data_IF_935816669274
#
_entry.id   IF_935816669274
#
_cell.length_a   1.000
_cell.length_b   1.000
_cell.length_c   1.000
_cell.angle_alpha   90.00
_cell.angle_beta   90.00
_cell.angle_gamma   90.00
#
_symmetry.space_group_name_H-M   'P 1'
#
loop_
_entity.id
_entity.type
_entity.pdbx_description
1 polymer ?
#
# COMPACT_ATOMS: atom_id res chain seq x y z
N UNK A 1 19.89 9.89 -5.52
CA UNK A 1 20.19 8.51 -5.12
C UNK A 1 20.23 8.67 -3.90
N UNK A 2 18.74 8.45 -3.25
CA UNK A 2 18.29 8.58 -1.75
C UNK A 2 18.31 7.11 -1.26
N UNK A 3 19.76 6.34 -1.26
CA UNK A 3 19.71 4.96 -1.16
C UNK A 3 19.65 4.56 0.18
N UNK A 4 19.15 5.59 1.62
CA UNK A 4 19.23 5.24 3.19
C UNK A 4 18.01 4.53 3.18
N UNK A 5 17.68 3.63 3.80
CA UNK A 5 16.64 3.13 4.12
C UNK A 5 15.83 3.49 5.40
N UNK A 6 14.95 3.62 5.67
CA UNK A 6 13.51 4.09 6.83
C UNK A 6 14.60 4.33 8.38
N UNK A 7 15.57 3.10 8.07
CA UNK A 7 16.73 2.99 9.69
C UNK A 7 17.09 3.87 10.00
N UNK A 8 18.00 4.80 8.71
CA UNK A 8 19.15 5.53 8.96
C UNK A 8 18.17 7.15 9.58
N UNK A 9 16.97 7.46 8.92
CA UNK A 9 16.38 8.60 9.43
C UNK A 9 16.19 8.86 10.50
N UNK A 10 15.85 7.51 10.97
CA UNK A 10 15.04 7.47 12.92
C UNK A 10 16.80 7.28 13.78
N UNK A 11 17.37 7.06 13.37
CA UNK A 11 18.93 7.06 14.27
C UNK A 11 19.48 9.10 14.32
N UNK A 12 19.19 9.90 13.34
CA UNK A 12 19.57 11.12 13.44
C UNK A 12 18.62 12.10 14.38
N UNK A 13 19.62 13.48 15.00
CA UNK A 13 18.22 14.32 15.10
C UNK A 13 17.97 15.23 14.67
N UNK A 14 16.67 15.68 14.60
CA UNK A 14 15.59 15.91 14.16
C UNK A 14 16.44 17.15 12.81
N UNK A 15 16.72 17.67 13.64
CA UNK A 15 17.80 19.22 13.23
C UNK A 15 18.62 18.54 12.29
N UNK A 16 19.39 17.52 12.10
CA UNK A 16 20.27 16.80 11.01
C UNK A 16 19.35 16.22 9.78
N UNK A 17 18.05 15.89 10.49
CA UNK A 17 17.33 15.47 9.04
C UNK A 17 16.52 16.35 8.17
N UNK A 18 16.25 17.60 8.77
CA UNK A 18 15.88 18.48 8.47
C UNK A 18 16.99 19.19 7.23
N UNK A 19 18.08 19.36 7.75
CA UNK A 19 19.43 19.92 7.04
C UNK A 19 19.28 19.05 5.95
N UNK A 20 19.55 17.49 6.43
CA UNK A 20 19.62 16.27 5.06
C UNK A 20 18.67 16.64 3.82
N UNK A 21 17.22 16.90 4.15
CA UNK A 21 16.43 17.32 3.72
C UNK A 21 15.99 18.30 2.61
N UNK A 22 17.03 19.51 2.86
CA UNK A 22 16.88 20.90 2.56
C UNK A 22 15.60 21.43 2.95
N UNK A 23 15.53 20.97 4.13
CA UNK A 23 14.00 22.36 4.61
C UNK A 23 13.84 22.43 5.91
N UNK A 24 13.63 22.78 6.34
CA UNK A 24 13.50 23.86 7.90
C UNK A 24 11.57 24.05 8.23
N UNK A 25 12.11 24.09 9.85
CA UNK A 25 10.51 24.17 10.30
C UNK A 25 9.41 25.05 9.65
N UNK A 26 9.67 26.20 9.16
CA UNK A 26 8.75 26.74 8.27
C UNK A 26 8.39 25.76 6.93
N UNK A 27 8.92 24.63 6.57
CA UNK A 27 8.56 23.63 5.21
C UNK A 27 9.43 24.54 4.34
N UNK A 28 8.70 23.57 3.20
CA UNK A 28 9.52 24.00 1.16
C UNK A 28 9.15 25.45 0.70
N UNK A 29 9.58 26.15 0.26
CA UNK A 29 8.65 26.80 -0.76
C UNK A 29 8.26 25.87 -1.92
N UNK A 30 6.88 26.84 -2.64
CA UNK A 30 6.35 26.00 -3.38
C UNK A 30 7.04 25.74 -5.04
N UNK A 31 8.12 25.93 -4.70
CA UNK A 31 8.64 25.76 -6.20
C UNK A 31 9.68 24.47 -5.82
N UNK A 32 10.37 24.64 -4.84
CA UNK A 32 10.98 23.16 -4.67
C UNK A 32 10.22 22.00 -4.52
N UNK A 33 9.11 22.10 -3.92
CA UNK A 33 8.18 21.18 -3.82
C UNK A 33 7.53 21.02 -4.97
N UNK A 34 7.38 21.38 -6.17
CA UNK A 34 6.72 21.41 -7.41
C UNK A 34 7.76 20.70 -7.90
N UNK A 35 9.00 21.02 -8.02
CA UNK A 35 10.82 20.29 -8.66
C UNK A 35 10.52 18.89 -7.77
N UNK A 36 10.26 18.88 -6.61
CA UNK A 36 10.45 17.44 -5.96
C UNK A 36 9.50 16.44 -6.36
N UNK A 37 8.34 17.16 -6.36
CA UNK A 37 6.69 15.90 -6.97
C UNK A 37 7.31 15.85 -8.25
N UNK A 38 8.08 16.61 -8.99
CA UNK A 38 8.30 15.83 -10.57
C UNK A 38 9.52 14.72 -10.50
N UNK A 39 10.17 15.12 -9.62
CA UNK A 39 11.51 14.05 -9.40
C UNK A 39 11.08 12.84 -8.94
N UNK A 40 10.19 13.04 -7.89
CA UNK A 40 9.73 11.90 -7.19
C UNK A 40 8.24 11.14 -7.39
N UNK A 41 8.19 11.66 -8.26
CA UNK A 41 6.17 11.53 -8.45
C UNK A 41 5.52 11.44 -7.19
N UNK A 42 4.63 11.25 -7.64
CA UNK A 42 2.99 11.38 -6.10
C UNK A 42 3.28 10.16 -5.40
N UNK A 43 2.89 10.81 -4.06
CA UNK A 43 2.73 9.70 -3.11
C UNK A 43 2.14 9.18 -3.08
N UNK A 44 1.77 7.95 -4.06
CA UNK A 44 1.20 6.59 -4.26
C UNK A 44 1.72 5.61 -4.25
N UNK A 45 1.06 4.37 -3.17
CA UNK A 45 1.76 3.33 -3.48
C UNK A 45 1.38 2.69 -4.58
N UNK A 46 2.53 1.82 -5.23
CA UNK A 46 2.44 0.94 -6.56
C UNK A 46 0.91 0.32 -6.65
N UNK A 47 0.34 1.13 -7.69
CA UNK A 47 -0.87 -0.06 -8.07
C UNK A 47 -0.45 -1.33 -8.29
N UNK A 48 -0.42 -2.51 -8.16
CA UNK A 48 -0.37 -3.52 -8.57
C UNK A 48 -0.83 -3.73 -10.24
N UNK A 49 -0.47 -3.41 -11.20
CA UNK A 49 -0.46 -3.98 -13.02
C UNK A 49 -1.77 -4.87 -12.78
N UNK A 50 -2.95 -4.15 -12.74
CA UNK A 50 -3.91 -5.12 -13.08
C UNK A 50 -3.51 -6.43 -14.59
N UNK A 51 -3.33 -7.26 -14.40
CA UNK A 51 -3.66 -8.32 -15.52
C UNK A 51 -5.06 -8.42 -16.20
N UNK A 52 -4.70 -8.77 -17.67
CA UNK A 52 -5.66 -9.02 -18.40
C UNK A 52 -6.47 -9.65 -17.85
N UNK A 53 -8.01 -9.38 -17.92
CA UNK A 53 -9.07 -10.30 -16.90
C UNK A 53 -8.95 -11.28 -17.82
N UNK A 54 -8.96 -11.85 -19.17
CA UNK A 54 -9.00 -12.72 -19.78
C UNK A 54 -8.06 -13.84 -19.48
N UNK A 55 -6.42 -13.22 -18.84
CA UNK A 55 -5.54 -14.07 -18.36
C UNK A 55 -6.01 -15.03 -16.70
N UNK A 56 -6.49 -13.79 -15.74
CA UNK A 56 -7.09 -14.55 -14.98
C UNK A 56 -8.54 -15.11 -14.89
N UNK A 57 -9.42 -14.95 -15.67
CA UNK A 57 -10.40 -16.22 -15.85
C UNK A 57 -9.64 -17.18 -16.46
N UNK A 58 -8.50 -17.51 -17.27
CA UNK A 58 -8.17 -18.55 -18.25
C UNK A 58 -7.15 -19.14 -16.80
N UNK A 59 -6.69 -18.76 -15.76
CA UNK A 59 -6.11 -19.03 -14.69
C UNK A 59 -6.41 -19.96 -13.92
N UNK A 60 -7.86 -19.59 -14.30
CA UNK A 60 -9.25 -20.46 -12.91
C UNK A 60 -9.68 -21.68 -13.67
N UNK A 61 -8.95 -22.11 -14.72
CA UNK A 61 -9.21 -23.50 -15.61
C UNK A 61 -7.70 -23.95 -15.84
N UNK A 62 -6.90 -23.69 -15.02
CA UNK A 62 -5.42 -24.52 -14.85
C UNK A 62 -5.27 -24.73 -13.93
N UNK A 63 -5.91 -24.51 -12.50
CA UNK A 63 -5.28 -24.31 -11.12
C UNK A 63 -5.28 -26.25 -10.95
N UNK A 64 -4.96 -26.99 -9.80
CA UNK A 64 -4.92 -28.66 -9.61
C UNK A 64 -6.14 -29.02 -9.48
N UNK A 65 -7.10 -28.52 -9.13
CA UNK A 65 -8.65 -29.24 -9.27
C UNK A 65 -9.34 -29.11 -10.63
N UNK A 66 -9.22 -28.13 -11.47
CA UNK A 66 -9.43 -27.59 -12.64
C UNK A 66 -8.45 -28.84 -13.92
N UNK A 67 -7.39 -29.33 -13.49
CA UNK A 67 -6.66 -30.81 -14.05
C UNK A 67 -7.13 -31.95 -13.26
N UNK A 68 -7.01 -32.16 -12.83
CA UNK A 68 -8.42 -32.73 -12.21
C UNK A 68 -9.72 -33.72 -12.63
N UNK A 69 -10.73 -31.98 -12.92
CA UNK A 69 -11.41 -32.47 -13.81
C UNK A 69 -11.16 -32.82 -15.31
N UNK A 70 -10.40 -31.85 -15.74
CA UNK A 70 -9.93 -32.22 -17.23
C UNK A 70 -9.57 -33.51 -17.84
N UNK A 71 -8.64 -34.07 -16.58
CA UNK A 71 -8.51 -35.03 -16.98
C UNK A 71 -9.61 -36.61 -17.00
N UNK A 72 -10.51 -35.72 -15.78
CA UNK A 72 -11.38 -36.91 -15.48
C UNK A 72 -12.71 -37.49 -16.49
N UNK A 73 -12.80 -36.08 -17.40
CA UNK A 73 -13.74 -35.28 -18.69
C UNK A 73 -12.94 -36.31 -20.35
N UNK A 74 -11.57 -36.51 -19.91
CA UNK A 74 -10.97 -37.04 -21.09
C UNK A 74 -11.04 -38.51 -20.90
N UNK A 75 -11.06 -38.67 -19.73
CA UNK A 75 -11.33 -40.72 -19.54
C UNK A 75 -12.52 -40.72 -19.81
N UNK A 76 -13.61 -40.20 -19.46
CA UNK A 76 -15.50 -40.14 -19.61
C UNK A 76 -15.05 -40.42 -21.26
N UNK A 77 -14.84 -39.62 -21.92
CA UNK A 77 -14.78 -39.30 -23.42
C UNK A 77 -14.18 -40.30 -24.07
N UNK A 78 -12.86 -40.98 -23.26
CA UNK A 78 -12.36 -42.42 -23.97
C UNK A 78 -13.05 -43.69 -23.57
N UNK A 79 -13.93 -43.35 -22.49
CA UNK A 79 -14.80 -44.83 -21.74
C UNK A 79 -16.02 -44.87 -22.86
N UNK A 80 -16.58 -43.59 -23.73
CA UNK A 80 -17.65 -44.17 -24.36
C UNK A 80 -18.55 -43.21 -23.88
N UNK A 81 -18.61 -42.22 -22.85
CA UNK A 81 -19.47 -41.85 -21.96
C UNK A 81 -19.39 -40.19 -22.55
N UNK A 82 -19.84 -39.88 -23.54
CA UNK A 82 -20.02 -38.87 -23.72
C UNK A 82 -21.12 -37.59 -22.84
N UNK A 83 -22.40 -38.22 -22.48
CA UNK A 83 -22.78 -37.66 -21.78
C UNK A 83 -22.18 -36.99 -20.38
N UNK A 84 -21.32 -38.07 -19.74
CA UNK A 84 -20.34 -37.36 -18.99
C UNK A 84 -19.40 -36.70 -18.78
N UNK A 85 -19.34 -36.84 -19.96
CA UNK A 85 -17.62 -35.52 -20.19
C UNK A 85 -18.90 -34.13 -20.69
N UNK A 86 -19.72 -33.93 -21.15
CA UNK A 86 -19.87 -32.97 -20.99
C UNK A 86 -20.71 -32.32 -20.04
N UNK A 87 -21.44 -33.23 -18.88
CA UNK A 87 -21.51 -33.02 -17.25
C UNK A 87 -19.92 -32.10 -17.00
N UNK A 88 -18.85 -33.49 -16.78
CA UNK A 88 -18.01 -32.51 -16.55
C UNK A 88 -17.44 -31.10 -17.04
N UNK A 89 -17.47 -31.10 -18.06
CA UNK A 89 -17.10 -29.81 -19.06
C UNK A 89 -17.74 -28.28 -18.27
N UNK A 90 -19.15 -28.84 -18.24
CA UNK A 90 -20.21 -27.66 -17.92
C UNK A 90 -19.62 -27.35 -16.23
N UNK A 91 -19.24 -28.30 -15.20
CA UNK A 91 -19.03 -28.22 -13.68
C UNK A 91 -17.88 -27.15 -14.22
N UNK A 92 -16.59 -27.19 -14.87
CA UNK A 92 -15.19 -26.50 -14.94
C UNK A 92 -15.98 -25.44 -15.19
N UNK A 93 -17.06 -25.29 -16.27
CA UNK A 93 -17.16 -24.03 -16.76
C UNK A 93 -17.65 -22.64 -16.25
N UNK A 94 -18.49 -23.68 -14.77
CA UNK A 94 -19.18 -22.81 -14.00
C UNK A 94 -18.90 -22.68 -12.46
N UNK A 95 -17.27 -23.68 -12.12
CA UNK A 95 -16.65 -22.91 -11.11
C UNK A 95 -15.41 -21.97 -11.82
N UNK A 96 -15.05 -22.33 -12.70
CA UNK A 96 -14.31 -21.16 -13.73
C UNK A 96 -14.43 -19.86 -13.61
N UNK A 97 -15.88 -19.79 -13.50
CA UNK A 97 -16.69 -18.45 -13.79
C UNK A 97 -16.91 -17.96 -12.10
N UNK A 98 -17.38 -18.80 -11.35
CA UNK A 98 -17.27 -18.48 -10.14
C UNK A 98 -16.71 -17.90 -9.30
N UNK A 99 -15.09 -18.78 -9.28
CA UNK A 99 -13.90 -18.27 -8.81
C UNK A 99 -13.39 -16.93 -9.20
N UNK A 100 -13.47 -16.88 -10.71
CA UNK A 100 -12.91 -15.31 -10.99
C UNK A 100 -14.38 -14.26 -10.28
N UNK A 101 -15.74 -14.56 -10.15
CA UNK A 101 -16.30 -13.74 -9.67
C UNK A 101 -16.36 -13.49 -7.89
N UNK A 102 -15.83 -14.72 -7.36
CA UNK A 102 -15.54 -14.31 -6.12
C UNK A 102 -13.87 -13.23 -5.76
N UNK A 103 -13.19 -13.69 -6.68
CA UNK A 103 -11.66 -13.04 -6.48
C UNK A 103 -11.73 -11.71 -7.33
N UNK A 104 -12.64 -11.79 -8.39
CA UNK A 104 -13.62 -10.11 -8.27
C UNK A 104 -13.71 -9.53 -7.41
N UNK A 105 -14.47 -10.16 -6.37
CA UNK A 105 -14.99 -9.39 -4.78
C UNK A 105 -14.36 -9.24 -4.07
N UNK A 106 -13.20 -10.18 -3.72
CA UNK A 106 -12.41 -10.01 -3.09
C UNK A 106 -11.24 -8.66 -2.92
N UNK A 107 -11.36 -8.78 -4.49
CA UNK A 107 -10.10 -7.46 -5.20
C UNK A 107 -10.64 -6.43 -4.71
N UNK A 108 -11.91 -5.94 -4.91
CA UNK A 108 -12.87 -5.04 -4.94
C UNK A 108 -12.86 -4.40 -3.46
N UNK A 109 -13.58 -5.01 -2.35
CA UNK A 109 -13.39 -5.50 -0.56
C UNK A 109 -11.98 -4.74 -0.08
N UNK A 110 -10.69 -4.86 -0.76
CA UNK A 110 -9.14 -4.84 -0.73
C UNK A 110 -8.64 -3.48 -1.03
N UNK A 111 -9.49 -2.96 -2.39
CA UNK A 111 -9.28 -1.75 -2.88
C UNK A 111 -10.52 -0.64 -2.20
N UNK A 112 -11.56 -1.44 -1.43
CA UNK A 112 -12.39 0.23 -1.04
C UNK A 112 -11.99 0.16 0.47
N UNK A 113 -10.67 -0.66 1.40
CA UNK A 113 -9.98 -0.44 2.50
C UNK A 113 -8.70 0.46 2.02
N UNK A 114 -7.85 0.25 0.73
CA UNK A 114 -7.24 1.07 0.52
C UNK A 114 -7.55 2.77 0.17
N UNK A 115 -9.12 2.88 -0.10
CA UNK A 115 -9.61 3.76 -0.11
C UNK A 115 -10.00 5.02 1.13
N UNK A 116 -9.98 4.20 2.40
CA UNK A 116 -9.44 5.02 3.77
C UNK A 116 -8.04 5.44 4.09
N UNK A 117 -7.42 5.22 3.25
CA UNK A 117 -6.18 6.51 3.25
C UNK A 117 -6.52 7.54 3.42
N UNK A 118 -5.49 8.85 3.90
CA UNK A 118 -6.31 10.09 3.62
C UNK A 118 -5.99 10.89 2.71
N UNK A 119 -6.98 11.37 2.13
CA UNK A 119 -7.62 12.19 0.78
C UNK A 119 -6.17 13.25 0.92
N UNK A 120 -6.47 13.82 2.01
CA UNK A 120 -6.01 15.34 2.49
C UNK A 120 -5.18 15.22 3.63
N UNK A 121 -4.13 15.96 3.71
CA UNK A 121 -3.42 16.26 4.65
C UNK A 121 -3.15 17.69 5.23
N UNK A 122 -2.68 17.93 5.58
CA UNK A 122 -2.21 19.62 6.70
C UNK A 122 -0.71 19.65 6.09
N UNK A 123 -0.12 20.04 5.62
CA UNK A 123 1.17 20.61 5.28
C UNK A 123 1.63 22.07 6.05
N UNK A 124 2.88 22.05 6.46
CA UNK A 124 3.51 23.53 6.44
C UNK A 124 4.88 23.50 5.29
N UNK A 125 4.30 24.50 4.26
CA UNK A 125 5.10 25.01 3.17
C UNK A 125 4.49 26.95 3.39
N UNK A 126 6.49 27.46 3.43
CA UNK A 126 6.65 28.94 3.41
C UNK A 126 5.81 29.32 4.75
N UNK A 127 6.01 28.80 5.70
CA UNK A 127 5.59 28.79 6.92
C UNK A 127 4.09 29.03 7.44
N UNK A 128 3.33 28.68 6.18
CA UNK A 128 1.91 28.52 6.34
C UNK A 128 1.35 27.16 6.18
N UNK A 129 0.05 27.16 7.16
CA UNK A 129 -0.37 25.57 6.92
C UNK A 129 -1.65 25.29 5.50
N UNK A 130 -0.67 25.12 4.65
CA UNK A 130 -1.88 24.29 3.55
C UNK A 130 -2.69 23.09 3.44
N UNK A 131 -3.99 22.72 3.33
CA UNK A 131 -4.63 21.40 2.93
C UNK A 131 -4.36 20.91 1.54
N UNK A 132 -3.86 20.16 1.56
CA UNK A 132 -3.43 19.43 0.15
C UNK A 132 -3.73 17.71 0.11
N UNK A 133 -3.61 17.05 -1.52
CA UNK A 133 -4.05 15.93 -1.25
C UNK A 133 -2.93 15.10 -0.77
N UNK A 134 -2.62 13.88 0.18
CA UNK A 134 -1.45 12.92 0.06
C UNK A 134 -0.59 12.63 -0.67
N UNK A 135 -1.03 12.56 -2.12
CA UNK A 135 -0.70 12.50 -3.59
C UNK A 135 0.21 13.29 -3.74
N UNK A 136 -0.02 14.44 -3.12
CA UNK A 136 1.32 15.94 -3.30
C UNK A 136 2.27 16.05 -2.16
N UNK A 137 2.33 14.97 -1.61
CA UNK A 137 3.35 15.11 -0.12
C UNK A 137 4.67 14.84 -0.76
N UNK A 138 5.75 15.37 -0.56
CA UNK A 138 7.04 15.05 -1.16
C UNK A 138 8.39 15.04 0.12
N UNK A 139 9.06 14.63 -0.23
CA UNK A 139 10.29 14.42 1.02
C UNK A 139 10.61 15.81 1.28
N UNK A 140 10.47 16.16 2.61
CA UNK A 140 10.88 17.29 3.07
C UNK A 140 10.02 18.28 3.45
N UNK A 141 8.71 18.06 2.87
CA UNK A 141 7.36 18.66 3.25
C UNK A 141 7.37 18.51 5.03
N UNK A 142 6.95 19.09 6.04
CA UNK A 142 6.36 19.12 7.22
C UNK A 142 4.95 19.03 7.37
N UNK A 143 4.98 17.80 7.57
CA UNK A 143 3.40 17.09 8.44
C UNK A 143 2.65 18.08 9.26
N UNK A 144 1.49 18.39 9.57
CA UNK A 144 1.03 18.89 10.73
C UNK A 144 0.02 17.34 10.88
N UNK A 145 0.01 16.79 12.46
CA UNK A 145 -0.85 15.79 12.27
C UNK A 145 -1.92 16.03 13.36
N UNK A 146 -3.21 16.28 13.45
CA UNK A 146 -3.49 16.05 14.77
C UNK A 146 -4.55 14.61 14.91
N UNK A 147 -5.13 14.67 16.19
CA UNK A 147 -5.44 13.55 17.06
C UNK A 147 -6.37 12.41 15.71
N UNK A 148 -6.42 11.48 16.06
CA UNK A 148 -7.43 10.52 14.71
C UNK A 148 -7.19 10.52 13.24
N UNK A 149 -5.74 11.80 12.75
CA UNK A 149 -5.59 11.58 11.11
C UNK A 149 -4.66 10.53 11.57
N UNK A 150 -4.60 9.86 9.53
CA UNK A 150 -3.91 8.81 9.48
C UNK A 150 -2.38 9.80 9.30
N UNK A 151 -1.13 9.21 9.28
CA UNK A 151 -0.22 9.47 9.05
C UNK A 151 0.27 8.89 7.28
N UNK A 152 0.25 9.96 6.39
CA UNK A 152 0.06 9.81 4.90
C UNK A 152 1.45 9.23 4.18
N UNK A 153 2.54 9.19 5.14
CA UNK A 153 3.97 8.75 4.46
C UNK A 153 4.63 8.65 5.80
N UNK A 154 5.86 7.81 5.78
CA UNK A 154 7.09 7.99 6.40
C UNK A 154 7.66 9.21 6.98
N UNK A 155 7.40 9.59 8.10
CA UNK A 155 8.14 10.82 8.80
C UNK A 155 9.05 10.83 10.07
N UNK A 156 9.60 11.74 10.45
CA UNK A 156 10.86 12.19 11.43
C UNK A 156 9.86 12.90 12.14
N UNK A 157 9.58 12.77 13.23
CA UNK A 157 8.83 13.87 14.25
C UNK A 157 9.72 14.54 14.67
N UNK A 158 9.34 15.95 14.92
CA UNK A 158 10.16 17.10 15.14
C UNK A 158 9.77 18.04 16.29
N UNK A 159 8.77 17.91 16.58
CA UNK A 159 7.42 18.10 17.53
C UNK A 159 6.44 17.53 17.82
N UNK A 160 6.46 16.96 19.17
CA UNK A 160 5.14 16.33 19.33
C UNK A 160 4.81 16.25 21.02
N UNK A 161 3.28 16.32 21.05
CA UNK A 161 3.06 16.16 22.31
C UNK A 161 2.09 15.15 23.06
N UNK A 162 2.78 14.50 23.43
CA UNK A 162 2.06 12.81 23.81
C UNK A 162 1.69 11.94 22.49
N UNK A 163 2.25 12.05 21.52
CA UNK A 163 1.78 11.15 20.75
C UNK A 163 1.79 9.69 20.56
N UNK A 164 0.71 9.37 20.56
CA UNK A 164 0.77 7.52 20.26
C UNK A 164 0.27 7.44 18.88
N UNK A 165 0.64 6.21 18.43
CA UNK A 165 0.62 6.08 17.12
C UNK A 165 -0.10 4.65 16.98
N UNK A 166 -0.98 3.89 16.25
CA UNK A 166 -1.57 2.84 16.60
C UNK A 166 -1.25 2.30 14.95
N UNK A 167 -0.52 1.23 15.14
CA UNK A 167 -0.07 0.48 14.12
C UNK A 167 -0.47 -0.73 14.08
N UNK A 168 -1.48 -0.96 14.58
CA UNK A 168 -2.78 -2.21 14.34
C UNK A 168 -3.22 -2.78 12.90
N UNK A 169 -2.39 -2.19 11.97
CA UNK A 169 -2.96 -2.49 10.50
C UNK A 169 -1.72 -2.98 10.16
N UNK A 170 -0.25 -2.62 11.10
CA UNK A 170 0.69 -2.81 10.08
C UNK A 170 1.10 -4.34 11.32
N UNK A 171 1.04 -3.97 12.21
CA UNK A 171 1.97 -5.24 13.50
C UNK A 171 0.89 -6.20 13.71
N UNK A 172 -0.74 -5.88 13.51
CA UNK A 172 -1.55 -6.63 14.86
C UNK A 172 -1.32 -6.32 16.18
N UNK A 173 -1.12 -5.75 16.44
CA UNK A 173 -1.11 -5.10 17.94
C UNK A 173 -1.98 -3.83 17.89
N UNK A 174 -3.29 -4.44 19.17
CA UNK A 174 -4.36 -3.38 19.22
C UNK A 174 -3.35 -2.11 20.41
N UNK A 175 -2.82 -2.15 20.75
CA UNK A 175 -2.00 -0.85 21.91
C UNK A 175 -1.60 0.18 20.82
N UNK A 176 -1.52 1.41 21.22
CA UNK A 176 -1.15 2.67 20.32
C UNK A 176 0.16 2.79 21.22
N UNK A 177 1.28 2.79 20.33
CA UNK A 177 2.55 2.92 20.95
C UNK A 177 3.25 4.24 21.12
N UNK A 178 4.03 4.89 21.98
CA UNK A 178 4.18 6.56 21.98
C UNK A 178 5.20 6.04 21.25
N UNK A 179 5.25 7.83 20.67
CA UNK A 179 6.49 8.16 19.88
C UNK A 179 6.89 8.76 20.13
N UNK A 180 8.37 9.52 20.27
CA UNK A 180 9.42 10.72 20.72
C UNK A 180 9.92 11.01 19.77
N UNK A 181 10.36 12.41 19.89
CA UNK A 181 11.16 13.13 18.92
C UNK A 181 13.07 12.62 19.01
N UNK A 182 13.40 12.11 20.14
CA UNK A 182 14.69 11.37 20.42
C UNK A 182 14.42 10.52 18.94
N UNK A 183 16.35 10.87 18.60
CA UNK A 183 16.88 9.38 17.53
C UNK A 183 16.63 7.65 18.48
N UNK A 184 16.61 7.46 17.95
CA UNK A 184 16.58 6.04 18.36
C UNK A 184 17.91 5.37 17.85
N UNK A 185 18.84 4.63 18.67
CA UNK A 185 20.09 3.91 18.76
C UNK A 185 19.96 3.11 17.52
N UNK A 186 19.86 2.32 16.73
CA UNK A 186 20.02 1.64 15.70
C UNK A 186 20.75 0.42 15.96
N UNK A 187 21.97 0.61 17.12
CA UNK A 187 22.98 -0.29 17.18
C UNK A 187 22.61 -1.40 17.77
N UNK A 188 21.50 -1.31 18.85
CA UNK A 188 21.14 -2.79 19.66
C UNK A 188 20.06 -3.79 19.00
N UNK A 189 19.55 -3.36 17.91
CA UNK A 189 18.63 -4.52 17.02
C UNK A 189 18.52 -5.16 16.27
N UNK A 190 19.31 -6.37 17.10
CA UNK A 190 19.71 -7.43 16.16
C UNK A 190 18.54 -8.98 16.08
#
# INVERSE_FOLDING_TARGET
MVTNGPTHWASLPAADVLDALGTGPAGLDAVDAADRLARYGPNELPRPRRRAWYLELGANFVHLFAILLWTGAALAWVAGMPQLTWAIVVVILVNGVFSYWQEYQAERAAEALQALLPRQVTVRREGQEQLLPAAQVVPGDVLLLTEGEAVPADARLIVTERLRIDNSSLTGESRPVPRTTHSVDTAGRR
#
